data_IF_010964660524
#
_entry.id   IF_010964660524
#
_cell.length_a   1.000
_cell.length_b   1.000
_cell.length_c   1.000
_cell.angle_alpha   90.00
_cell.angle_beta   90.00
_cell.angle_gamma   90.00
#
_symmetry.space_group_name_H-M   'P 1'
#
loop_
_entity.id
_entity.type
_entity.pdbx_description
1 polymer ?
#
# COMPACT_ATOMS: atom_id res chain seq x y z
N UNK A 1 26.62 26.17 -36.96
CA UNK A 1 25.35 25.49 -36.72
C UNK A 1 24.46 26.63 -35.85
N UNK A 2 23.12 26.87 -36.13
CA UNK A 2 22.67 27.53 -35.08
C UNK A 2 22.23 27.22 -33.71
N UNK A 3 22.38 27.81 -32.68
CA UNK A 3 22.63 27.09 -31.27
C UNK A 3 20.65 27.21 -31.53
N UNK A 4 19.89 26.83 -30.71
CA UNK A 4 18.43 26.75 -30.09
C UNK A 4 18.37 27.90 -28.68
N UNK A 5 17.80 28.96 -29.45
CA UNK A 5 17.76 29.90 -28.66
C UNK A 5 16.81 29.62 -27.24
N UNK A 6 16.90 29.74 -26.22
CA UNK A 6 16.63 29.83 -24.75
C UNK A 6 14.96 29.93 -25.26
N UNK A 7 13.95 29.42 -24.68
CA UNK A 7 12.85 29.93 -25.04
C UNK A 7 11.62 30.89 -23.95
N UNK A 8 13.41 30.65 -22.27
CA UNK A 8 12.44 31.40 -21.18
C UNK A 8 13.28 32.95 -21.26
N UNK A 9 14.20 33.40 -21.95
CA UNK A 9 15.06 34.23 -22.01
C UNK A 9 15.40 35.00 -23.24
N UNK A 10 15.16 33.83 -23.88
CA UNK A 10 15.32 34.42 -25.26
C UNK A 10 16.48 34.62 -26.09
N UNK A 11 17.33 34.45 -25.28
CA UNK A 11 19.24 34.85 -25.36
C UNK A 11 19.53 33.18 -25.77
N UNK A 12 20.86 33.30 -26.54
CA UNK A 12 21.79 32.30 -26.64
C UNK A 12 21.69 31.63 -24.88
N UNK A 13 22.19 30.46 -25.22
CA UNK A 13 21.79 29.37 -24.11
C UNK A 13 23.04 29.62 -23.42
N UNK A 14 23.14 29.76 -22.00
CA UNK A 14 24.09 29.72 -21.00
C UNK A 14 23.82 28.85 -19.96
N UNK A 15 24.92 27.87 -20.03
CA UNK A 15 24.72 26.74 -19.13
C UNK A 15 23.58 25.90 -19.74
N UNK A 16 22.97 24.93 -20.54
CA UNK A 16 22.64 24.54 -21.31
C UNK A 16 22.06 23.26 -20.05
N UNK A 17 20.69 23.10 -19.61
CA UNK A 17 20.20 22.25 -18.97
C UNK A 17 18.73 21.66 -19.61
N UNK A 18 19.02 19.87 -19.81
CA UNK A 18 17.45 19.49 -20.36
C UNK A 18 17.09 18.77 -19.05
N UNK A 19 15.68 19.32 -19.21
CA UNK A 19 14.67 18.48 -18.60
C UNK A 19 14.20 17.67 -18.96
N UNK A 20 13.49 16.72 -18.29
CA UNK A 20 13.32 15.16 -18.57
C UNK A 20 11.71 15.04 -19.06
N UNK A 21 11.78 16.26 -19.79
CA UNK A 21 9.82 16.92 -19.83
C UNK A 21 9.75 16.53 -21.06
N UNK A 22 8.89 15.80 -21.63
CA UNK A 22 8.34 14.96 -22.87
C UNK A 22 7.25 13.87 -22.54
N UNK A 23 6.38 13.79 -23.29
CA UNK A 23 5.15 13.01 -22.80
C UNK A 23 6.18 11.59 -23.19
N UNK A 24 6.57 11.03 -22.21
CA UNK A 24 6.43 9.25 -22.43
C UNK A 24 5.01 9.34 -22.38
N UNK A 25 4.21 8.96 -24.09
CA UNK A 25 2.98 8.48 -24.02
C UNK A 25 3.22 7.41 -23.83
N UNK A 26 3.14 6.90 -22.56
CA UNK A 26 2.68 5.03 -22.58
C UNK A 26 1.47 4.52 -23.32
N UNK A 27 1.40 5.12 -24.48
CA UNK A 27 -0.05 4.56 -25.62
C UNK A 27 1.12 3.32 -25.83
N UNK A 28 1.03 2.45 -25.24
CA UNK A 28 1.40 1.14 -25.56
C UNK A 28 1.29 0.92 -27.39
N UNK A 29 0.66 1.37 -28.28
CA UNK A 29 -0.25 1.14 -29.91
C UNK A 29 0.61 2.46 -30.99
N UNK A 30 1.45 2.88 -30.66
CA UNK A 30 1.77 4.03 -31.85
C UNK A 30 3.23 3.45 -32.04
N UNK A 31 3.90 2.94 -33.37
CA UNK A 31 4.80 2.37 -33.77
C UNK A 31 6.29 4.07 -34.19
N UNK A 32 6.46 4.00 -33.52
CA UNK A 32 7.63 5.45 -33.29
C UNK A 32 9.33 4.97 -33.28
N UNK A 33 10.22 6.07 -33.83
CA UNK A 33 11.45 6.13 -34.09
C UNK A 33 11.82 6.12 -32.79
N UNK A 34 13.11 5.38 -32.65
CA UNK A 34 13.72 5.68 -31.30
C UNK A 34 13.83 6.44 -31.09
N UNK A 35 14.18 7.14 -32.06
CA UNK A 35 15.19 9.10 -31.78
C UNK A 35 14.23 9.99 -31.55
N UNK A 36 12.90 9.73 -31.14
CA UNK A 36 12.02 11.39 -31.17
C UNK A 36 11.61 10.94 -29.68
N UNK A 37 11.87 9.79 -28.91
CA UNK A 37 11.39 9.49 -27.83
C UNK A 37 12.37 10.34 -26.08
N UNK A 38 13.01 10.81 -26.40
CA UNK A 38 14.17 11.29 -25.50
C UNK A 38 14.27 12.68 -25.99
N UNK A 39 13.32 13.83 -26.55
CA UNK A 39 13.99 15.25 -26.50
C UNK A 39 12.78 15.88 -25.43
N UNK A 40 13.95 15.66 -24.69
CA UNK A 40 13.98 16.94 -23.48
C UNK A 40 14.07 18.45 -23.83
N UNK A 41 13.23 19.49 -23.35
CA UNK A 41 13.33 21.08 -23.53
C UNK A 41 14.43 21.25 -23.12
N UNK A 42 15.53 22.37 -23.44
CA UNK A 42 16.83 22.70 -22.99
C UNK A 42 16.28 24.24 -22.49
N UNK A 43 16.85 24.81 -21.44
CA UNK A 43 16.87 26.20 -21.27
C UNK A 43 18.23 26.76 -20.04
N UNK A 44 18.43 27.77 -19.99
CA UNK A 44 19.49 27.92 -19.21
C UNK A 44 19.58 27.72 -17.82
N UNK A 45 20.46 27.33 -17.01
CA UNK A 45 20.17 26.88 -15.80
C UNK A 45 19.44 28.38 -14.92
N UNK A 46 19.93 29.45 -14.93
CA UNK A 46 19.20 30.13 -14.27
C UNK A 46 17.85 30.31 -14.35
N UNK A 47 17.47 30.41 -15.73
CA UNK A 47 16.22 30.40 -15.91
C UNK A 47 15.09 29.35 -15.19
N UNK A 48 15.40 27.94 -15.07
CA UNK A 48 15.19 27.25 -14.55
C UNK A 48 14.81 27.24 -13.05
N UNK A 49 15.80 27.72 -12.62
CA UNK A 49 15.82 28.01 -11.07
C UNK A 49 15.19 28.85 -10.99
N UNK A 50 14.83 30.00 -11.76
CA UNK A 50 14.03 31.40 -11.53
C UNK A 50 12.48 30.98 -11.55
N UNK A 51 12.16 29.78 -12.40
CA UNK A 51 10.92 29.63 -12.67
C UNK A 51 10.85 28.35 -11.68
N UNK A 52 11.23 27.78 -10.94
CA UNK A 52 11.03 27.02 -9.84
C UNK A 52 11.11 27.89 -8.50
N UNK A 53 11.73 29.23 -8.77
CA UNK A 53 11.11 29.90 -6.87
C UNK A 53 10.40 30.35 -7.25
N UNK A 54 9.30 31.06 -8.51
CA UNK A 54 8.68 31.47 -8.31
C UNK A 54 7.49 30.83 -8.16
N UNK A 55 6.79 29.94 -7.81
CA UNK A 55 6.46 28.65 -7.27
C UNK A 55 5.88 28.50 -6.05
N UNK A 56 4.88 28.92 -5.33
CA UNK A 56 4.54 29.03 -3.79
C UNK A 56 3.32 28.53 -3.56
N UNK A 57 3.19 27.58 -2.89
CA UNK A 57 4.50 27.17 -1.98
C UNK A 57 5.35 26.23 -2.79
N UNK A 58 6.22 26.01 -2.28
CA UNK A 58 7.44 25.11 -2.50
C UNK A 58 7.27 24.29 -2.89
N UNK A 59 7.41 23.18 -4.23
CA UNK A 59 6.43 21.96 -4.59
C UNK A 59 8.45 21.33 -4.93
N UNK A 60 8.18 20.33 -5.07
CA UNK A 60 8.92 18.72 -5.82
C UNK A 60 9.10 18.98 -7.07
N UNK A 61 7.50 19.30 -7.70
CA UNK A 61 6.94 18.53 -8.68
C UNK A 61 6.51 20.24 -9.26
N UNK A 62 7.64 20.66 -10.52
CA UNK A 62 7.28 21.24 -11.29
C UNK A 62 6.70 21.03 -12.76
N UNK A 63 5.71 22.36 -13.63
CA UNK A 63 5.30 21.72 -14.96
C UNK A 63 6.51 22.01 -15.92
N UNK A 64 7.02 21.87 -17.30
CA UNK A 64 7.55 22.46 -18.10
C UNK A 64 7.16 23.10 -18.18
N UNK A 65 8.02 24.91 -18.50
CA UNK A 65 7.77 25.63 -18.97
C UNK A 65 7.23 26.05 -20.73
N UNK A 66 7.42 24.49 -21.50
CA UNK A 66 7.32 24.42 -23.04
C UNK A 66 5.82 23.36 -23.02
N UNK A 67 6.45 22.13 -22.15
CA UNK A 67 5.10 21.44 -22.79
C UNK A 67 4.37 20.60 -21.67
N UNK A 68 4.42 21.09 -20.09
CA UNK A 68 3.90 21.34 -19.50
C UNK A 68 4.07 20.05 -18.87
N UNK A 69 4.79 19.14 -19.67
CA UNK A 69 4.63 17.94 -18.36
C UNK A 69 5.48 18.03 -17.08
N UNK A 70 5.33 17.36 -16.47
CA UNK A 70 5.53 17.09 -14.70
C UNK A 70 6.97 16.60 -14.40
N UNK A 71 8.08 17.21 -14.17
CA UNK A 71 8.91 17.12 -13.78
C UNK A 71 9.76 16.82 -11.95
N UNK A 72 10.46 16.22 -11.57
CA UNK A 72 10.95 16.58 -9.70
C UNK A 72 12.52 17.62 -9.55
N UNK A 73 11.95 18.08 -9.18
CA UNK A 73 13.20 19.29 -8.90
C UNK A 73 13.88 18.79 -7.21
N UNK A 74 13.66 17.63 -6.76
CA UNK A 74 13.95 17.57 -5.35
C UNK A 74 15.50 16.84 -5.47
N UNK A 75 16.68 17.24 -5.12
CA UNK A 75 17.72 16.52 -4.86
C UNK A 75 17.78 14.68 -4.79
N UNK A 76 17.97 13.97 -5.01
CA UNK A 76 17.97 12.50 -5.06
C UNK A 76 19.50 12.45 -4.21
N UNK A 77 19.03 12.02 -2.71
CA UNK A 77 20.19 11.72 -1.70
C UNK A 77 20.86 10.10 -1.90
N UNK A 78 21.97 10.15 -2.68
CA UNK A 78 22.40 9.17 -3.28
C UNK A 78 23.21 8.51 -2.22
N UNK A 79 22.77 9.29 -0.84
CA UNK A 79 23.44 7.60 0.44
C UNK A 79 22.09 6.61 0.26
N UNK A 80 21.07 6.92 -0.08
CA UNK A 80 19.76 6.24 0.23
C UNK A 80 20.06 5.20 -1.17
N UNK A 81 20.44 5.50 -1.97
CA UNK A 81 21.04 4.56 -3.33
C UNK A 81 22.31 3.70 -3.03
N UNK A 82 22.18 2.51 -2.93
CA UNK A 82 23.16 1.34 -3.15
C UNK A 82 24.25 1.85 -4.53
N UNK A 83 25.58 1.70 -3.61
CA UNK A 83 27.01 2.34 -4.37
C UNK A 83 27.15 1.77 -5.78
N UNK A 84 26.82 0.60 -5.82
CA UNK A 84 26.57 0.50 -7.47
C UNK A 84 25.67 0.80 -8.63
N UNK A 85 24.63 1.38 -7.94
CA UNK A 85 23.51 2.06 -8.40
C UNK A 85 23.51 3.26 -8.81
N UNK A 86 24.35 4.14 -7.63
CA UNK A 86 24.26 5.27 -8.00
C UNK A 86 24.96 5.72 -9.27
N UNK A 87 25.77 5.09 -10.34
CA UNK A 87 26.39 5.93 -11.78
C UNK A 87 25.36 5.42 -12.57
N UNK A 88 24.21 4.55 -12.62
CA UNK A 88 22.92 5.09 -13.38
C UNK A 88 21.76 5.54 -12.74
N UNK A 89 21.93 6.56 -11.66
CA UNK A 89 20.66 7.75 -11.03
C UNK A 89 21.15 8.81 -12.11
N UNK A 90 20.28 9.19 -12.87
CA UNK A 90 20.71 10.87 -13.58
C UNK A 90 19.74 11.69 -12.75
N UNK A 91 20.24 12.41 -12.46
CA UNK A 91 19.35 13.65 -12.32
C UNK A 91 18.73 14.43 -12.73
N UNK A 92 17.00 14.45 -12.35
CA UNK A 92 15.99 15.58 -13.21
C UNK A 92 16.88 16.35 -14.23
N UNK A 93 17.16 17.48 -13.49
CA UNK A 93 18.09 18.08 -14.20
C UNK A 93 19.15 17.65 -14.57
N UNK A 94 19.67 18.00 -16.32
CA UNK A 94 20.43 17.38 -16.66
C UNK A 94 21.50 18.58 -17.15
N UNK A 95 22.83 19.05 -16.72
CA UNK A 95 23.62 19.67 -17.37
C UNK A 95 23.63 18.98 -19.00
N UNK A 96 23.62 19.91 -20.02
CA UNK A 96 24.32 19.51 -21.54
C UNK A 96 25.60 20.51 -21.45
N UNK A 97 26.58 19.44 -21.97
CA UNK A 97 27.96 19.76 -22.33
C UNK A 97 27.61 19.84 -23.79
N UNK A 98 27.51 21.08 -24.92
CA UNK A 98 27.53 21.41 -25.89
C UNK A 98 29.02 21.31 -26.41
N UNK A 99 29.79 20.44 -27.01
CA UNK A 99 30.86 20.26 -27.59
C UNK A 99 31.11 21.94 -28.52
N UNK A 100 31.35 22.88 -27.56
CA UNK A 100 31.92 23.81 -28.84
C UNK A 100 32.44 23.43 -29.86
N UNK A 101 32.33 22.87 -31.02
CA UNK A 101 33.17 22.88 -31.86
C UNK A 101 34.24 24.39 -31.82
N UNK A 102 35.46 23.57 -31.59
CA UNK A 102 36.80 24.77 -31.34
C UNK A 102 37.04 24.67 -32.79
N UNK A 103 36.91 25.65 -33.46
CA UNK A 103 36.92 26.23 -35.29
C UNK A 103 38.64 26.41 -35.07
N UNK A 104 39.78 24.99 -35.19
CA UNK A 104 40.74 24.85 -35.57
C UNK A 104 42.03 24.97 -34.75
N UNK A 105 42.45 23.40 -34.18
CA UNK A 105 43.60 23.51 -34.41
C UNK A 105 43.86 21.94 -35.24
N UNK A 106 43.63 21.90 -36.27
CA UNK A 106 43.55 20.93 -37.42
C UNK A 106 45.47 21.22 -37.59
N UNK A 107 46.14 20.30 -36.53
CA UNK A 107 47.59 20.31 -37.22
C UNK A 107 48.52 18.58 -36.55
N UNK A 108 48.37 18.00 -37.00
CA UNK A 108 49.79 16.53 -36.96
C UNK A 108 49.38 16.08 -36.33
N UNK A 109 48.56 15.03 -35.88
CA UNK A 109 48.93 14.13 -35.21
C UNK A 109 48.37 12.80 -36.01
N UNK A 110 49.35 12.21 -37.63
CA UNK A 110 48.70 11.23 -37.97
C UNK A 110 50.11 10.21 -38.05
N UNK A 111 49.28 9.08 -37.49
CA UNK A 111 50.41 7.27 -37.95
C UNK A 111 50.48 7.20 -36.39
N UNK A 112 49.02 6.62 -35.64
CA UNK A 112 48.49 5.24 -34.55
C UNK A 112 48.31 3.98 -35.19
N UNK A 113 48.78 2.96 -35.07
CA UNK A 113 48.30 1.59 -35.60
C UNK A 113 47.09 1.39 -35.00
N UNK A 114 45.59 1.92 -35.56
CA UNK A 114 44.76 1.38 -34.92
C UNK A 114 44.15 0.11 -35.04
N UNK A 115 44.50 -0.87 -35.34
CA UNK A 115 43.85 -2.06 -36.09
C UNK A 115 43.47 -2.91 -35.18
N UNK A 116 44.24 -3.22 -33.79
CA UNK A 116 44.14 -4.23 -32.72
C UNK A 116 43.15 -3.76 -31.40
N UNK A 117 42.89 -2.52 -31.05
CA UNK A 117 41.70 -2.21 -29.86
C UNK A 117 40.10 -2.93 -30.72
N UNK A 118 39.96 -2.86 -31.62
CA UNK A 118 38.38 -2.79 -32.47
C UNK A 118 37.73 -4.12 -31.90
N UNK A 119 38.04 -4.91 -32.42
CA UNK A 119 37.62 -6.20 -31.65
C UNK A 119 37.39 -6.81 -30.84
N UNK A 120 38.25 -6.05 -29.46
CA UNK A 120 37.68 -6.25 -27.95
C UNK A 120 36.83 -5.12 -27.91
N UNK A 121 36.68 -4.35 -28.00
CA UNK A 121 35.64 -3.25 -27.93
C UNK A 121 34.32 -3.69 -28.39
N UNK A 122 34.40 -4.59 -29.60
CA UNK A 122 32.79 -5.55 -29.98
C UNK A 122 32.82 -6.26 -29.11
N UNK A 123 33.80 -7.29 -28.70
CA UNK A 123 33.19 -8.44 -27.65
C UNK A 123 32.51 -7.81 -26.47
N UNK A 124 33.00 -6.75 -25.69
CA UNK A 124 32.66 -6.25 -24.85
C UNK A 124 31.23 -5.57 -24.46
N UNK A 125 31.26 -4.81 -25.64
CA UNK A 125 29.78 -4.24 -26.22
C UNK A 125 28.84 -4.97 -26.38
N UNK A 126 28.88 -6.53 -26.61
CA UNK A 126 28.41 -7.66 -26.81
C UNK A 126 28.12 -8.17 -25.21
N UNK A 127 28.91 -8.25 -24.66
CA UNK A 127 28.55 -8.79 -23.10
C UNK A 127 28.14 -7.62 -22.47
N UNK A 128 28.24 -6.03 -22.45
CA UNK A 128 27.02 -5.15 -21.84
C UNK A 128 25.83 -5.27 -22.26
N UNK A 129 25.51 -5.10 -23.51
CA UNK A 129 24.15 -5.37 -24.26
C UNK A 129 23.35 -6.47 -23.62
N UNK A 130 24.54 -7.53 -23.40
CA UNK A 130 23.58 -8.99 -22.98
C UNK A 130 23.35 -9.10 -21.08
N UNK A 131 24.23 -8.07 -20.74
CA UNK A 131 23.47 -7.86 -19.23
C UNK A 131 23.11 -6.87 -19.49
N UNK A 132 22.83 -5.61 -20.25
CA UNK A 132 21.75 -4.64 -20.02
C UNK A 132 20.53 -5.31 -20.43
N UNK A 133 20.46 -6.52 -21.01
CA UNK A 133 18.86 -7.13 -21.11
C UNK A 133 18.72 -7.64 -20.28
N UNK A 134 19.64 -8.79 -19.91
CA UNK A 134 19.63 -9.73 -17.97
C UNK A 134 19.02 -8.40 -17.05
N UNK A 135 19.46 -7.17 -16.73
CA UNK A 135 19.10 -6.18 -15.38
C UNK A 135 17.78 -5.72 -16.17
N UNK A 136 17.61 -5.08 -16.71
CA UNK A 136 16.35 -4.65 -17.60
C UNK A 136 15.11 -6.37 -17.20
N UNK A 137 15.43 -7.43 -17.69
CA UNK A 137 14.64 -8.43 -17.24
C UNK A 137 14.33 -8.66 -15.95
N UNK A 138 15.57 -8.40 -15.22
CA UNK A 138 15.22 -8.60 -13.81
C UNK A 138 14.61 -7.57 -13.01
N UNK A 139 15.05 -6.74 -13.32
CA UNK A 139 13.67 -5.22 -12.87
C UNK A 139 12.38 -5.48 -13.03
N UNK A 140 11.96 -6.01 -14.64
CA UNK A 140 10.56 -6.23 -14.82
C UNK A 140 9.81 -7.32 -14.09
N UNK A 141 10.83 -8.63 -13.46
CA UNK A 141 10.75 -9.46 -12.85
C UNK A 141 10.51 -8.98 -11.00
N UNK A 142 11.46 -8.18 -10.64
CA UNK A 142 11.05 -7.57 -9.24
C UNK A 142 10.06 -6.41 -9.36
N UNK A 143 9.39 -5.81 -10.47
CA UNK A 143 8.37 -5.16 -10.49
C UNK A 143 7.06 -5.69 -10.32
N UNK A 144 6.82 -7.05 -11.02
CA UNK A 144 5.65 -7.54 -10.75
C UNK A 144 5.69 -8.48 -9.12
N UNK A 145 6.89 -8.67 -9.04
CA UNK A 145 7.04 -9.68 -7.70
C UNK A 145 6.58 -9.01 -6.58
N UNK A 146 6.67 -7.43 -6.57
CA UNK A 146 6.70 -6.45 -5.69
C UNK A 146 5.37 -5.94 -5.80
N UNK A 147 4.41 -6.16 -7.39
CA UNK A 147 2.57 -5.70 -7.98
C UNK A 147 2.14 -7.23 -7.07
N UNK A 148 2.57 -7.75 -6.89
CA UNK A 148 1.83 -9.23 -6.52
C UNK A 148 1.98 -9.64 -5.25
N UNK A 149 2.95 -9.06 -4.23
CA UNK A 149 3.03 -8.95 -2.81
C UNK A 149 2.31 -7.72 -2.46
N UNK A 150 1.68 -6.52 -3.23
CA UNK A 150 1.26 -5.00 -2.63
C UNK A 150 -0.38 -5.81 -2.58
N UNK A 151 -0.85 -6.71 -3.86
CA UNK A 151 -2.27 -7.17 -3.88
C UNK A 151 -2.53 -8.09 -2.57
N UNK A 152 -1.62 -8.96 -2.83
CA UNK A 152 -1.97 -10.01 -1.50
C UNK A 152 -2.23 -9.18 -0.29
N UNK A 153 -1.10 -8.38 -0.09
CA UNK A 153 -1.12 -7.53 1.40
C UNK A 153 -2.71 -7.13 1.54
N UNK A 154 -2.91 -6.36 0.22
CA UNK A 154 -4.05 -5.63 0.36
C UNK A 154 -5.59 -6.36 0.53
N UNK A 155 -5.42 -7.25 0.18
CA UNK A 155 -6.75 -8.81 0.66
C UNK A 155 -6.42 -9.00 1.35
N UNK A 156 -5.42 -8.90 2.32
CA UNK A 156 -5.28 -9.04 3.84
C UNK A 156 -5.81 -8.19 4.80
N UNK A 157 -5.96 -7.15 4.31
CA UNK A 157 -5.64 -6.10 5.05
C UNK A 157 -7.53 -5.81 4.98
N UNK A 158 -8.15 -5.93 3.76
CA UNK A 158 -9.28 -5.94 3.50
C UNK A 158 -10.19 -7.07 4.40
N UNK A 159 -9.37 -8.44 4.29
CA UNK A 159 -10.39 -9.33 5.03
C UNK A 159 -10.26 -8.88 6.55
N UNK A 160 -9.22 -8.61 6.98
CA UNK A 160 -8.89 -8.56 8.43
C UNK A 160 -10.08 -6.98 8.89
N UNK A 161 -10.58 -6.10 7.88
CA UNK A 161 -11.31 -5.14 8.18
C UNK A 161 -12.55 -5.99 7.81
N UNK A 162 -12.99 -6.97 7.22
CA UNK A 162 -14.15 -7.60 7.01
C UNK A 162 -14.58 -8.24 8.23
N UNK A 163 -13.71 -9.09 9.03
CA UNK A 163 -13.66 -10.06 9.99
C UNK A 163 -14.02 -8.66 10.66
N UNK A 164 -13.22 -7.72 11.15
CA UNK A 164 -13.18 -6.83 12.37
C UNK A 164 -15.19 -6.39 12.79
N UNK A 165 -15.54 -5.93 11.08
CA UNK A 165 -16.55 -5.20 11.00
C UNK A 165 -18.33 -6.36 10.99
N UNK A 166 -17.54 -7.90 10.62
CA UNK A 166 -18.08 -8.73 11.69
C UNK A 166 -18.49 -9.11 12.78
N UNK A 167 -17.52 -9.44 13.25
CA UNK A 167 -17.32 -9.02 14.85
C UNK A 167 -17.91 -7.87 15.71
N UNK A 168 -17.90 -7.11 15.00
CA UNK A 168 -18.68 -5.78 15.86
C UNK A 168 -20.07 -5.55 15.68
N UNK A 169 -20.81 -6.31 14.43
CA UNK A 169 -22.09 -6.80 14.50
C UNK A 169 -22.56 -7.85 15.39
N UNK A 170 -22.16 -9.08 15.08
CA UNK A 170 -22.41 -9.93 15.93
C UNK A 170 -22.58 -9.39 17.93
N UNK A 171 -21.47 -8.59 17.95
CA UNK A 171 -21.44 -8.19 19.74
C UNK A 171 -22.73 -7.35 19.68
N UNK A 172 -23.07 -6.43 18.37
CA UNK A 172 -24.21 -5.37 18.72
C UNK A 172 -25.65 -6.52 18.92
N UNK A 173 -25.30 -7.27 17.84
CA UNK A 173 -26.95 -8.50 17.99
C UNK A 173 -26.85 -9.47 19.78
N UNK A 174 -25.69 -9.55 19.64
CA UNK A 174 -25.67 -10.14 21.27
C UNK A 174 -25.90 -9.16 22.56
N UNK A 175 -25.21 -7.91 22.49
CA UNK A 175 -26.16 -7.02 23.33
C UNK A 175 -27.30 -6.53 23.02
N UNK A 176 -28.43 -7.08 21.93
CA UNK A 176 -29.64 -6.28 21.89
C UNK A 176 -30.39 -7.72 22.49
N UNK A 177 -29.69 -8.98 22.12
CA UNK A 177 -29.76 -10.62 22.73
C UNK A 177 -30.61 -10.28 24.32
N UNK A 178 -28.60 -9.92 24.77
CA UNK A 178 -28.75 -9.86 26.18
C UNK A 178 -29.87 -8.77 27.04
N UNK A 179 -29.81 -7.78 26.60
CA UNK A 179 -31.59 -6.53 26.84
C UNK A 179 -32.77 -6.98 26.72
N UNK A 180 -32.71 -8.52 25.38
CA UNK A 180 -34.40 -8.55 25.63
C UNK A 180 -33.89 -9.79 26.63
N UNK A 181 -33.17 -10.41 26.41
CA UNK A 181 -33.58 -11.22 28.31
C UNK A 181 -33.73 -10.79 29.30
N UNK A 182 -33.05 -9.82 29.92
CA UNK A 182 -33.32 -9.19 30.62
C UNK A 182 -34.57 -8.30 31.06
N UNK A 183 -34.69 -8.32 29.77
CA UNK A 183 -36.16 -7.26 30.03
C UNK A 183 -37.17 -8.12 30.12
N UNK A 184 -37.83 -9.60 29.62
CA UNK A 184 -38.34 -10.76 29.71
C UNK A 184 -37.99 -11.09 31.57
N UNK A 185 -36.71 -11.64 31.69
CA UNK A 185 -36.55 -11.56 33.15
C UNK A 185 -37.57 -10.79 33.94
N UNK A 186 -37.45 -9.75 34.10
CA UNK A 186 -37.79 -8.29 34.54
C UNK A 186 -39.58 -8.66 34.79
N UNK A 187 -39.51 -8.96 33.46
CA UNK A 187 -41.75 -8.97 33.54
C UNK A 187 -41.91 -10.23 34.01
N UNK A 188 -41.10 -11.53 33.75
CA UNK A 188 -41.53 -12.53 34.91
C UNK A 188 -41.69 -12.66 36.34
N UNK A 189 -40.30 -11.36 36.65
CA UNK A 189 -40.70 -11.02 38.27
C UNK A 189 -41.66 -10.47 38.79
N UNK A 190 -41.97 -9.68 37.77
CA UNK A 190 -42.98 -8.44 38.46
C UNK A 190 -44.52 -9.01 38.10
N UNK A 191 -44.24 -10.04 36.96
CA UNK A 191 -46.05 -10.76 37.02
C UNK A 191 -45.80 -11.71 38.55
N UNK A 192 -44.57 -12.29 38.85
CA UNK A 192 -44.64 -13.29 39.89
C UNK A 192 -44.97 -12.50 41.15
N UNK A 193 -44.51 -11.15 41.20
CA UNK A 193 -44.83 -10.64 42.27
C UNK A 193 -46.02 -10.06 42.93
N UNK A 194 -46.65 -9.68 40.95
CA UNK A 194 -48.50 -9.40 41.15
C UNK A 194 -49.12 -10.46 41.85
N UNK A 195 -48.67 -11.51 41.05
CA UNK A 195 -49.89 -13.04 41.40
C UNK A 195 -49.52 -13.05 43.49
N UNK A 196 -48.51 -12.71 43.67
CA UNK A 196 -48.50 -12.91 45.19
C UNK A 196 -49.23 -12.04 45.97
N UNK A 197 -48.97 -10.75 45.60
CA UNK A 197 -49.98 -9.72 46.21
C UNK A 197 -51.44 -9.69 46.04
N UNK A 198 -51.94 -10.25 44.95
CA UNK A 198 -53.32 -11.19 44.72
C UNK A 198 -53.45 -12.00 45.93
N UNK A 199 -53.17 -12.82 45.97
CA UNK A 199 -53.04 -14.06 46.76
C UNK A 199 -53.06 -13.53 48.05
N UNK A 200 -52.10 -12.82 48.73
CA UNK A 200 -52.17 -12.14 49.77
C UNK A 200 -53.15 -11.03 50.30
N UNK A 201 -53.58 -10.71 49.15
CA UNK A 201 -54.86 -9.51 49.54
C UNK A 201 -56.28 -10.77 49.91
N UNK A 202 -56.58 -11.81 48.88
CA UNK A 202 -57.27 -12.87 49.18
C UNK A 202 -57.17 -13.39 50.21
N UNK A 203 -56.16 -13.75 50.92
CA UNK A 203 -56.01 -14.72 52.31
C UNK A 203 -56.56 -13.54 52.99
N UNK A 204 -56.93 -12.56 53.53
CA UNK A 204 -57.43 -11.39 54.40
C UNK A 204 -58.95 -11.78 54.68
N UNK A 205 -59.57 -12.47 53.64
CA UNK A 205 -61.13 -11.96 53.68
C UNK A 205 -61.70 -13.55 53.67
N UNK A 206 -60.60 -14.10 54.08
CA UNK A 206 -61.53 -15.80 53.84
C UNK A 206 -61.27 -16.38 55.43
N UNK A 207 -62.09 -16.33 56.54
CA UNK A 207 -62.00 -17.29 57.82
C UNK A 207 -61.66 -18.72 57.33
N UNK A 208 -61.27 -18.85 58.17
CA UNK A 208 -59.89 -20.15 58.56
C UNK A 208 -60.91 -21.55 58.50
N UNK A 209 -60.38 -22.05 57.33
CA UNK A 209 -60.98 -23.51 57.40
C UNK A 209 -60.25 -24.63 57.79
N UNK A 210 -60.64 -25.28 58.77
CA UNK A 210 -60.50 -25.99 60.15
C UNK A 210 -59.45 -27.40 59.09
N UNK A 211 -58.48 -27.46 59.54
CA UNK A 211 -57.42 -28.89 59.38
C UNK A 211 -57.50 -29.91 58.36
N UNK A 212 -56.19 -30.12 58.01
CA UNK A 212 -56.04 -30.84 57.12
C UNK A 212 -54.23 -30.78 56.55
N UNK A 213 -53.73 -31.63 57.65
CA UNK A 213 -52.15 -31.91 57.72
C UNK A 213 -51.87 -32.67 56.50
N UNK A 214 -51.64 -32.74 55.19
CA UNK A 214 -51.30 -33.52 54.44
C UNK A 214 -48.99 -32.79 53.91
N UNK A 215 -48.40 -33.45 54.76
CA UNK A 215 -47.02 -33.38 54.48
C UNK A 215 -46.41 -34.36 52.85
N UNK A 216 -46.36 -33.28 52.06
CA UNK A 216 -45.92 -33.69 50.48
C UNK A 216 -44.23 -32.85 50.77
N UNK A 217 -43.36 -33.85 51.15
CA UNK A 217 -42.31 -33.94 51.20
C UNK A 217 -42.09 -33.48 49.28
N UNK A 218 -41.43 -32.58 49.11
CA UNK A 218 -40.53 -32.80 47.62
C UNK A 218 -39.37 -33.62 47.11
N UNK A 219 -39.95 -34.60 46.01
CA UNK A 219 -38.84 -35.32 45.31
C UNK A 219 -37.45 -34.90 45.03
N UNK A 220 -36.08 -35.14 45.65
CA UNK A 220 -35.49 -34.44 45.42
C UNK A 220 -34.85 -35.42 43.95
N UNK A 221 -35.56 -36.52 43.53
CA UNK A 221 -35.11 -36.92 41.80
C UNK A 221 -35.30 -36.24 40.93
N UNK A 222 -36.39 -34.85 41.05
CA UNK A 222 -37.36 -34.63 39.42
C UNK A 222 -36.09 -33.68 38.72
N UNK A 223 -35.93 -35.02 37.70
CA UNK A 223 -34.44 -34.69 36.39
C UNK A 223 -35.04 -33.34 35.74
N UNK A 224 -35.88 -32.80 35.55
CA UNK A 224 -36.44 -31.70 34.95
C UNK A 224 -35.26 -30.58 35.20
N UNK A 225 -34.58 -30.17 35.97
CA UNK A 225 -33.73 -29.06 35.69
C UNK A 225 -32.33 -29.58 35.89
N UNK A 226 -32.00 -30.79 35.01
CA UNK A 226 -30.34 -31.47 34.71
C UNK A 226 -30.09 -30.08 33.57
N UNK A 227 -29.22 -29.42 34.28
CA UNK A 227 -28.50 -28.50 32.70
C UNK A 227 -28.28 -29.67 31.53
N UNK A 228 -28.98 -29.44 30.39
CA UNK A 228 -28.02 -29.92 29.55
C UNK A 228 -26.49 -30.29 29.05
N UNK A 229 -26.47 -31.21 28.80
CA UNK A 229 -24.66 -31.38 28.89
C UNK A 229 -24.56 -30.56 27.48
N UNK A 230 -23.56 -29.25 27.52
CA UNK A 230 -23.32 -29.02 26.20
C UNK A 230 -21.76 -29.52 26.74
N UNK A 231 -21.66 -30.12 25.51
CA UNK A 231 -20.53 -31.15 24.85
C UNK A 231 -19.74 -29.40 23.92
N UNK A 232 -19.18 -29.07 25.27
CA UNK A 232 -18.08 -28.12 24.39
C UNK A 232 -17.10 -28.49 23.22
N UNK A 233 -17.59 -28.44 22.67
CA UNK A 233 -16.55 -28.53 21.01
C UNK A 233 -15.67 -27.46 21.34
N UNK A 234 -14.57 -28.21 21.87
CA UNK A 234 -13.38 -27.72 22.21
C UNK A 234 -13.13 -27.82 20.82
N UNK A 235 -12.81 -27.03 20.35
CA UNK A 235 -12.30 -26.41 18.81
C UNK A 235 -10.49 -26.25 19.41
N UNK A 236 -10.24 -27.39 19.28
CA UNK A 236 -8.65 -27.49 19.15
C UNK A 236 -8.18 -26.30 18.13
N UNK A 237 -8.08 -24.93 18.42
CA UNK A 237 -7.35 -24.35 17.13
C UNK A 237 -6.09 -25.10 16.81
N UNK A 238 -6.06 -25.74 15.89
CA UNK A 238 -5.14 -26.55 15.21
C UNK A 238 -4.40 -25.16 14.51
N UNK A 239 -3.01 -24.77 15.11
CA UNK A 239 -1.99 -24.08 14.63
C UNK A 239 -1.56 -24.28 13.60
N UNK A 240 -1.53 -23.72 12.39
CA UNK A 240 -1.20 -24.14 11.00
C UNK A 240 0.15 -24.29 11.37
N UNK A 241 0.80 -25.41 11.29
CA UNK A 241 2.15 -26.19 11.23
C UNK A 241 3.28 -25.69 10.11
N UNK A 242 3.62 -24.26 10.15
CA UNK A 242 4.39 -23.90 9.48
C UNK A 242 5.58 -25.20 8.44
N UNK A 243 4.86 -25.55 7.17
CA UNK A 243 5.98 -26.28 6.53
C UNK A 243 6.93 -25.37 5.68
N UNK A 244 8.27 -25.38 6.60
CA UNK A 244 9.53 -25.01 6.29
C UNK A 244 9.97 -26.05 5.42
N UNK A 245 10.31 -25.30 4.04
CA UNK A 245 10.84 -26.47 2.80
C UNK A 245 11.89 -26.55 3.48
N UNK A 246 12.08 -27.76 4.00
CA UNK A 246 13.80 -28.41 3.73
C UNK A 246 14.42 -28.69 2.42
N UNK A 247 15.35 -27.71 2.50
CA UNK A 247 15.92 -27.58 1.06
C UNK A 247 17.43 -28.46 1.55
N UNK A 248 17.40 -29.67 1.23
CA UNK A 248 18.79 -30.17 1.07
C UNK A 248 19.48 -29.71 -0.57
N UNK A 249 20.48 -29.20 0.16
CA UNK A 249 21.62 -29.04 -0.73
C UNK A 249 23.13 -29.54 -0.13
N UNK A 250 23.79 -30.22 -0.90
CA UNK A 250 25.08 -30.87 -0.31
C UNK A 250 26.33 -29.80 0.34
N UNK A 251 27.10 -30.19 1.35
CA UNK A 251 27.89 -29.87 1.64
C UNK A 251 29.13 -29.68 0.57
N UNK A 252 29.99 -28.93 0.63
CA UNK A 252 31.56 -28.97 0.59
C UNK A 252 31.96 -28.24 0.70
N UNK A 253 33.04 -27.43 1.48
CA UNK A 253 34.59 -26.33 1.28
C UNK A 253 34.18 -24.99 2.16
N UNK A 254 34.92 -24.39 2.92
CA UNK A 254 35.63 -24.62 4.16
C UNK A 254 35.78 -23.56 5.58
N UNK A 255 35.75 -23.52 6.30
CA UNK A 255 36.02 -22.58 7.50
C UNK A 255 36.92 -21.31 8.16
N UNK A 256 36.41 -20.35 7.54
CA UNK A 256 36.86 -18.98 7.66
C UNK A 256 36.01 -18.51 9.04
N UNK A 257 36.83 -17.49 9.92
CA UNK A 257 36.53 -17.34 11.41
C UNK A 257 35.71 -16.40 11.32
N UNK A 258 35.05 -16.46 12.62
CA UNK A 258 35.10 -15.25 13.97
C UNK A 258 34.49 -13.43 13.49
N UNK A 259 33.19 -13.34 13.67
CA UNK A 259 33.33 -12.06 15.34
C UNK A 259 31.87 -11.67 15.23
N UNK A 260 31.50 -12.04 16.70
CA UNK A 260 30.86 -10.83 17.47
C UNK A 260 29.18 -11.15 17.12
N UNK A 261 28.59 -11.87 17.90
CA UNK A 261 27.28 -11.48 19.14
C UNK A 261 26.83 -9.98 19.34
N UNK A 262 26.21 -9.83 18.90
CA UNK A 262 25.29 -8.26 19.78
C UNK A 262 24.04 -8.47 19.78
N UNK A 263 23.96 -8.67 20.89
CA UNK A 263 21.87 -8.52 21.51
C UNK A 263 21.31 -7.71 21.40
N UNK A 264 19.82 -7.78 20.58
CA UNK A 264 18.96 -6.75 19.78
C UNK A 264 18.43 -6.13 21.45
N UNK A 265 18.86 -4.57 20.76
CA UNK A 265 18.47 -3.68 21.88
C UNK A 265 17.15 -3.16 21.83
N UNK A 266 16.01 -3.51 23.49
CA UNK A 266 14.83 -2.94 23.58
C UNK A 266 14.80 -1.61 22.89
N UNK A 267 13.49 -1.73 21.98
CA UNK A 267 13.01 -0.90 21.34
C UNK A 267 12.10 0.28 23.24
N UNK A 268 12.36 1.15 23.36
CA UNK A 268 12.22 2.86 24.63
C UNK A 268 11.25 2.75 23.44
N UNK A 269 9.81 2.71 24.58
CA UNK A 269 8.68 3.43 24.71
C UNK A 269 8.44 4.95 24.66
N UNK A 270 8.30 5.29 24.02
CA UNK A 270 8.24 6.73 23.96
C UNK A 270 6.83 6.98 24.73
N UNK A 271 7.03 7.74 26.13
CA UNK A 271 5.98 8.28 27.06
C UNK A 271 5.51 9.40 26.13
N UNK A 272 3.95 9.96 25.90
CA UNK A 272 3.36 11.12 25.40
C UNK A 272 3.65 12.27 26.21
N UNK A 273 3.58 13.26 25.49
CA UNK A 273 3.90 14.62 26.21
C UNK A 273 2.26 15.54 25.68
N UNK A 274 1.23 15.76 26.41
CA UNK A 274 0.48 16.68 26.23
C UNK A 274 0.88 17.80 25.74
N UNK A 275 0.36 18.39 25.07
CA UNK A 275 -0.03 19.97 25.11
C UNK A 275 0.13 20.43 23.45
N UNK A 276 -1.42 20.64 23.05
CA UNK A 276 -1.86 21.08 21.87
C UNK A 276 -3.32 22.15 22.80
N UNK A 277 -3.42 23.56 22.13
CA UNK A 277 -4.69 24.01 23.13
C UNK A 277 -5.34 24.53 21.92
N UNK A 278 -7.13 24.44 22.34
CA UNK A 278 -7.90 24.51 21.81
C UNK A 278 -8.24 25.57 20.17
N UNK A 279 -8.88 24.99 19.44
CA UNK A 279 -9.32 25.30 18.41
C UNK A 279 -10.95 25.29 18.29
N UNK A 280 -11.79 26.28 18.62
CA UNK A 280 -12.82 26.71 18.92
C UNK A 280 -13.50 26.21 17.50
N UNK A 281 -14.75 25.25 18.30
CA UNK A 281 -15.80 25.08 16.94
C UNK A 281 -16.43 25.67 16.48
N UNK A 282 -16.94 25.58 15.14
CA UNK A 282 -17.96 26.22 14.33
C UNK A 282 -18.89 24.92 13.77
N UNK A 283 -20.10 24.56 13.95
CA UNK A 283 -20.79 23.84 12.99
C UNK A 283 -21.00 24.81 12.55
N UNK A 284 -21.54 24.15 11.31
CA UNK A 284 -22.54 24.75 10.14
C UNK A 284 -22.96 23.57 9.69
N UNK A 285 -24.43 22.65 10.22
CA UNK A 285 -24.84 22.15 9.42
C UNK A 285 -25.68 22.43 7.99
N UNK A 286 -25.70 21.70 6.94
CA UNK A 286 -26.24 21.39 5.69
C UNK A 286 -26.21 20.23 5.58
N UNK A 287 -27.59 19.82 5.66
CA UNK A 287 -28.10 19.02 4.77
C UNK A 287 -28.61 19.20 3.57
N UNK A 288 -28.84 17.88 3.08
CA UNK A 288 -29.22 17.83 1.38
C UNK A 288 -28.42 17.12 0.66
N UNK A 289 -29.49 15.73 0.47
CA UNK A 289 -29.90 14.95 -0.67
C UNK A 289 -28.80 14.30 -1.39
N UNK A 290 -28.40 12.65 -1.59
CA UNK A 290 -29.47 11.93 -1.54
C UNK A 290 -29.72 11.90 -3.11
N UNK A 291 -29.08 11.09 -3.96
CA UNK A 291 -28.49 10.76 -5.02
C UNK A 291 -28.02 9.45 -5.42
N UNK A 292 -29.49 8.22 -5.33
CA UNK A 292 -29.31 6.67 -6.33
C UNK A 292 -28.25 6.61 -7.06
N UNK A 293 -27.49 5.86 -7.15
CA UNK A 293 -26.12 5.12 -7.86
C UNK A 293 -26.84 3.47 -8.07
N UNK A 294 -27.74 3.68 -9.14
CA UNK A 294 -28.17 2.05 -9.40
C UNK A 294 -27.53 1.40 -9.98
N UNK A 295 -27.53 -0.08 -9.33
CA UNK A 295 -26.52 -0.89 -9.78
C UNK A 295 -27.27 -1.58 -11.41
N UNK A 296 -26.36 -2.12 -12.68
CA UNK A 296 -25.94 -3.35 -13.38
C UNK A 296 -25.54 -3.33 -14.54
N UNK A 297 -24.62 -3.76 -14.40
CA UNK A 297 -24.19 -4.29 -15.76
C UNK A 297 -22.96 -5.49 -15.89
N UNK A 298 -23.54 -6.50 -15.95
CA UNK A 298 -22.81 -7.72 -15.86
C UNK A 298 -22.11 -7.67 -17.56
N UNK A 299 -21.09 -8.34 -17.12
CA UNK A 299 -20.40 -8.92 -18.54
C UNK A 299 -20.76 -9.93 -18.98
N UNK A 300 -21.37 -10.09 -20.71
CA UNK A 300 -22.01 -10.68 -21.40
C UNK A 300 -20.70 -11.77 -21.77
N UNK A 301 -20.59 -13.10 -21.62
CA UNK A 301 -19.76 -13.96 -22.86
C UNK A 301 -20.29 -14.33 -23.53
N UNK A 302 -19.44 -13.96 -24.51
CA UNK A 302 -19.46 -14.80 -25.69
C UNK A 302 -18.75 -15.88 -26.17
N UNK A 303 -19.31 -17.01 -26.18
CA UNK A 303 -19.49 -18.12 -26.80
C UNK A 303 -18.46 -17.63 -28.12
N UNK A 304 -17.26 -17.96 -28.65
CA UNK A 304 -16.37 -18.76 -29.67
C UNK A 304 -16.92 -19.68 -30.21
N UNK A 305 -17.59 -19.94 -31.30
CA UNK A 305 -17.95 -21.43 -31.96
C UNK A 305 -17.38 -21.11 -33.15
N UNK A 306 -16.10 -22.21 -32.74
CA UNK A 306 -15.46 -22.15 -34.20
C UNK A 306 -15.93 -22.76 -35.07
N UNK A 307 -16.13 -22.62 -36.32
CA UNK A 307 -16.37 -23.28 -37.53
C UNK A 307 -15.46 -23.99 -38.68
N UNK A 308 -15.10 -25.09 -38.42
CA UNK A 308 -14.04 -26.28 -39.10
C UNK A 308 -14.16 -25.61 -40.94
N UNK A 309 -13.55 -25.24 -41.53
CA UNK A 309 -12.86 -25.46 -42.75
C UNK A 309 -11.14 -25.57 -42.80
#
# INVERSE_FOLDING_TARGET
>A
MAFAPCRICLDDLKKPVSLPCGKAHFQLFSPWNPSDRLKGHVFCSDCIVETVKAIKPYTHMHPCPICRSIYNVAPVKLSIIPPNLRPFVTPSVRKLFLDKATPGEDADVENQPETSSSLAESSELSRLRAENLALRNNCALWRRRAEMHGNANLGLLNFARAVRDQASALARERDGLQKHCHALKRKIEDDRISRYSDVALAGFFSDPPISGIVTDTPDPDSLLFAPPPFHVLNCQESSPKQCTPKRSAPVDQPSTSSNSDLPPRKRVKITDSPNSPELVSAQKDVYGTGAEITRNTAPQRQSLENVAA
#
